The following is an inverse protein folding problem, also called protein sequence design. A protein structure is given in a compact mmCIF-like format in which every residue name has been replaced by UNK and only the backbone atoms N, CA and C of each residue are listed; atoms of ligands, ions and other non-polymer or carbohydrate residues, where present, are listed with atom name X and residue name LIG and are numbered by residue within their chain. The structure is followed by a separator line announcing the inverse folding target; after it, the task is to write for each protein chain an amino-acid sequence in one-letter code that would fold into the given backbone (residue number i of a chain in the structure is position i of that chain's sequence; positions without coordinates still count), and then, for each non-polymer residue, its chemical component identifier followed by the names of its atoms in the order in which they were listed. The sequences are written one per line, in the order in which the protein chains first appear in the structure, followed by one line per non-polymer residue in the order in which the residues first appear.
data_IF_967783039432
#
_entry.id   IF_967783039432
#
_cell.length_a   1.000
_cell.length_b   1.000
_cell.length_c   1.000
_cell.angle_alpha   90.00
_cell.angle_beta   90.00
_cell.angle_gamma   90.00
#
_symmetry.space_group_name_H-M   'P 1'
#
loop_
_entity.id
_entity.type
_entity.pdbx_description
1 polymer ?
#
# COMPACT_ATOMS: atom_id res chain seq x y z
N UNK A 1 1.41 32.53 -9.17
CA UNK A 1 0.88 31.60 -9.95
C UNK A 1 2.00 30.28 -9.93
N UNK A 2 1.92 29.47 -9.01
CA UNK A 2 2.78 28.00 -8.86
C UNK A 2 3.17 27.04 -10.09
N UNK A 3 4.09 27.67 -11.34
CA UNK A 3 4.35 26.26 -12.04
C UNK A 3 3.53 25.08 -11.74
N UNK A 4 2.97 24.15 -12.34
CA UNK A 4 2.81 23.14 -11.90
C UNK A 4 3.81 22.42 -12.96
N UNK A 5 4.11 21.63 -11.86
CA UNK A 5 5.54 20.40 -12.72
C UNK A 5 4.72 19.48 -13.55
N UNK A 6 5.53 18.85 -14.44
CA UNK A 6 5.58 18.29 -15.22
C UNK A 6 5.62 16.96 -15.03
N UNK A 7 5.18 15.51 -15.36
CA UNK A 7 5.51 14.24 -14.36
C UNK A 7 6.64 14.08 -14.84
N UNK A 8 7.88 14.43 -16.09
CA UNK A 8 9.27 14.48 -15.60
C UNK A 8 10.03 15.04 -14.60
N UNK A 9 9.65 16.40 -14.36
CA UNK A 9 10.38 17.11 -13.02
C UNK A 9 10.03 16.73 -11.99
N UNK A 10 8.57 15.88 -11.55
CA UNK A 10 8.10 15.63 -10.71
C UNK A 10 8.91 14.06 -10.27
N UNK A 11 9.28 13.26 -11.20
CA UNK A 11 9.85 12.04 -10.97
C UNK A 11 11.75 12.43 -10.58
N UNK A 12 11.89 13.30 -11.55
CA UNK A 12 13.90 14.16 -10.95
C UNK A 12 13.26 14.81 -9.55
N UNK A 13 11.94 14.89 -8.71
CA UNK A 13 12.40 15.46 -7.73
C UNK A 13 12.15 14.22 -6.36
N UNK A 14 11.49 13.07 -6.83
CA UNK A 14 11.57 11.64 -6.16
C UNK A 14 12.82 11.27 -6.39
N UNK A 15 13.80 11.09 -7.13
CA UNK A 15 15.08 10.84 -7.55
C UNK A 15 15.81 11.72 -6.49
N UNK A 16 16.12 12.44 -6.05
CA UNK A 16 16.81 14.07 -5.28
C UNK A 16 16.72 12.93 -4.40
N UNK A 17 15.61 12.45 -3.33
CA UNK A 17 15.53 12.00 -1.75
C UNK A 17 15.05 13.25 -1.46
N UNK A 18 14.91 14.65 -1.54
CA UNK A 18 13.92 15.63 -0.84
C UNK A 18 12.17 15.76 -1.52
N UNK A 19 11.99 14.42 -1.79
CA UNK A 19 10.76 14.71 -1.76
C UNK A 19 10.06 15.34 -0.41
N UNK A 20 9.35 16.26 0.23
CA UNK A 20 8.95 16.55 1.77
C UNK A 20 8.07 15.68 1.88
N UNK A 21 7.56 14.46 1.58
CA UNK A 21 5.62 13.56 1.76
C UNK A 21 6.91 12.65 2.88
N UNK A 22 8.11 11.84 2.32
CA UNK A 22 8.65 10.37 3.18
C UNK A 22 9.17 10.83 4.53
N UNK A 23 9.24 12.31 5.15
CA UNK A 23 9.92 12.60 5.86
C UNK A 23 9.38 12.24 7.31
N UNK A 24 7.90 12.12 7.27
CA UNK A 24 7.12 12.39 8.55
C UNK A 24 5.92 11.09 8.16
N UNK A 25 5.70 10.57 7.52
CA UNK A 25 4.39 9.23 7.12
C UNK A 25 4.26 8.23 7.71
N UNK A 26 3.48 8.11 8.23
CA UNK A 26 3.61 6.70 9.41
C UNK A 26 2.37 5.77 8.64
N UNK A 27 1.58 4.85 7.93
CA UNK A 27 0.46 4.40 7.85
C UNK A 27 -0.36 3.78 9.55
N UNK A 28 -1.00 4.83 9.55
CA UNK A 28 -1.35 4.02 11.21
C UNK A 28 -2.44 3.15 11.04
N UNK A 29 -2.70 2.94 10.00
CA UNK A 29 -3.87 1.35 9.88
C UNK A 29 -2.98 -0.18 9.77
N UNK A 30 -1.90 0.41 9.11
CA UNK A 30 -0.69 -0.68 9.13
C UNK A 30 -0.07 -1.06 10.45
N UNK A 31 0.38 0.26 11.27
CA UNK A 31 0.62 0.45 12.32
C UNK A 31 -0.59 -0.40 13.62
N UNK A 32 -0.92 0.19 13.20
CA UNK A 32 -2.02 -0.72 14.69
C UNK A 32 -2.63 -1.98 14.14
N UNK A 33 -2.57 -2.78 12.94
CA UNK A 33 -2.42 -4.27 12.58
C UNK A 33 -1.11 -4.96 12.68
N UNK A 34 -0.18 -4.11 12.95
CA UNK A 34 0.79 -4.78 13.04
C UNK A 34 1.44 -4.64 15.22
N UNK A 35 1.17 -3.94 15.63
CA UNK A 35 1.08 -3.82 16.84
C UNK A 35 -0.20 -5.21 17.57
N UNK A 36 -1.04 -4.88 17.01
CA UNK A 36 -2.64 -5.91 17.49
C UNK A 36 -2.07 -7.12 17.06
N UNK A 37 -1.52 -7.64 15.85
CA UNK A 37 -0.92 -9.12 15.68
C UNK A 37 0.23 -9.20 16.44
N UNK A 38 1.02 -8.38 17.38
CA UNK A 38 1.99 -8.48 18.40
C UNK A 38 2.93 -9.77 17.80
N UNK A 39 3.89 -9.29 16.81
CA UNK A 39 4.56 -10.27 16.16
C UNK A 39 6.17 -10.21 17.17
N UNK A 40 7.13 -11.19 17.39
CA UNK A 40 8.06 -11.48 18.02
C UNK A 40 9.18 -10.72 16.58
N UNK A 41 8.59 -10.94 15.73
CA UNK A 41 9.69 -10.94 14.45
C UNK A 41 8.86 -9.89 13.11
N UNK A 42 9.54 -9.27 13.12
CA UNK A 42 8.42 -8.09 11.79
C UNK A 42 9.56 -7.47 10.88
N UNK A 43 9.08 -7.60 9.89
CA UNK A 43 9.76 -7.43 8.33
C UNK A 43 9.28 -6.26 8.05
N UNK A 44 9.47 -5.07 7.48
CA UNK A 44 9.20 -3.77 6.84
C UNK A 44 9.45 -4.04 5.03
N UNK A 45 9.06 -4.49 4.20
CA UNK A 45 9.54 -4.07 2.97
C UNK A 45 9.33 -2.40 2.27
N UNK A 46 10.00 -2.14 1.75
CA UNK A 46 9.79 -1.09 1.61
C UNK A 46 9.76 0.22 2.67
N UNK A 47 11.12 0.06 3.76
CA UNK A 47 10.81 0.71 5.09
C UNK A 47 11.06 2.42 5.04
N UNK A 48 11.47 2.48 4.22
CA UNK A 48 11.94 3.99 4.06
C UNK A 48 13.22 4.54 5.01
N UNK A 49 13.13 5.58 5.66
CA UNK A 49 13.73 5.77 6.83
C UNK A 49 13.05 5.32 8.24
N UNK A 50 12.61 4.36 8.17
CA UNK A 50 11.89 3.18 9.29
C UNK A 50 10.93 3.92 10.13
N UNK A 51 10.22 4.82 9.34
CA UNK A 51 9.03 5.24 10.59
C UNK A 51 7.93 4.13 11.00
N UNK A 52 7.34 3.61 10.01
CA UNK A 52 6.49 2.87 10.41
C UNK A 52 7.09 1.32 11.41
N UNK A 53 8.58 1.36 11.19
CA UNK A 53 9.13 0.27 12.42
C UNK A 53 8.91 0.74 13.46
N UNK A 54 10.02 2.27 13.59
CA UNK A 54 9.60 2.95 15.21
C UNK A 54 8.74 2.99 16.02
N UNK A 55 7.22 3.10 14.92
CA UNK A 55 5.98 3.19 15.71
C UNK A 55 5.85 2.07 16.01
N UNK A 56 5.82 0.78 15.27
CA UNK A 56 5.62 -1.09 15.80
C UNK A 56 6.23 -1.07 16.68
N UNK A 57 7.88 -0.96 16.89
CA UNK A 57 8.30 -1.00 17.71
C UNK A 57 8.26 -0.32 19.19
N UNK A 58 7.58 1.14 19.07
CA UNK A 58 6.92 1.56 20.31
C UNK A 58 5.68 1.01 20.59
N UNK A 59 5.03 0.77 19.96
CA UNK A 59 3.53 -0.01 20.08
C UNK A 59 3.75 -1.40 20.65
N UNK A 60 4.72 -2.02 20.56
CA UNK A 60 5.38 -3.63 20.92
C UNK A 60 5.95 -3.73 22.28
N UNK A 61 5.94 -2.16 22.81
CA UNK A 61 7.35 -1.76 23.92
C UNK A 61 8.89 -2.27 23.98
N UNK A 62 9.36 -2.42 22.14
CA UNK A 62 10.72 -2.80 22.06
C UNK A 62 10.74 -4.00 22.08
N UNK A 63 9.89 -5.00 22.00
CA UNK A 63 9.86 -6.71 22.36
C UNK A 63 10.06 -7.26 21.14
N UNK A 64 9.71 -6.39 19.88
CA UNK A 64 10.28 -7.06 18.71
C UNK A 64 11.37 -7.07 18.10
N UNK A 65 12.13 -8.03 17.13
CA UNK A 65 13.41 -7.72 16.49
C UNK A 65 12.66 -7.09 15.15
N UNK A 66 12.39 -6.20 14.64
CA UNK A 66 12.14 -5.21 13.23
C UNK A 66 13.36 -5.00 12.49
N UNK A 67 13.00 -5.74 11.54
CA UNK A 67 14.35 -5.41 10.00
C UNK A 67 13.11 -5.04 9.14
N UNK A 68 14.29 -3.73 8.29
CA UNK A 68 13.79 -3.03 7.09
C UNK A 68 14.23 -3.69 5.73
N UNK A 69 13.94 -3.66 4.57
CA UNK A 69 14.23 -3.80 3.18
C UNK A 69 14.18 -2.52 2.41
N UNK A 70 14.78 -1.69 2.28
CA UNK A 70 14.98 -0.85 1.49
C UNK A 70 15.78 0.00 0.41
N UNK A 71 15.44 -0.11 -1.22
CA UNK A 71 16.48 0.02 -1.88
C UNK A 71 16.92 1.52 -2.12
N UNK A 72 16.51 2.72 -1.82
CA UNK A 72 17.23 3.90 -1.44
C UNK A 72 18.02 4.19 -0.10
N UNK A 73 19.39 3.84 -1.10
CA UNK A 73 20.79 3.80 0.27
C UNK A 73 20.54 5.28 1.12
N UNK A 74 20.24 6.04 1.17
CA UNK A 74 20.22 7.40 2.02
C UNK A 74 18.91 7.11 2.85
N UNK A 75 17.86 6.54 2.57
CA UNK A 75 16.68 5.93 3.12
C UNK A 75 16.93 4.88 4.12
N UNK A 76 17.31 4.01 3.71
CA UNK A 76 18.27 2.98 4.68
C UNK A 76 19.29 3.50 5.34
N UNK A 77 19.92 4.53 5.34
CA UNK A 77 21.07 4.70 6.36
C UNK A 77 19.98 5.16 7.53
N UNK A 78 19.34 5.84 7.44
CA UNK A 78 18.35 6.40 8.27
C UNK A 78 17.68 5.39 9.12
N UNK A 79 16.82 4.74 8.48
CA UNK A 79 16.08 3.15 8.88
C UNK A 79 17.13 2.59 10.08
N UNK A 80 18.63 2.68 9.44
CA UNK A 80 19.46 1.59 10.38
C UNK A 80 19.63 2.34 11.99
N UNK A 81 19.14 3.55 12.30
CA UNK A 81 19.21 4.00 13.59
C UNK A 81 17.60 3.52 14.40
N UNK A 82 17.05 3.00 13.48
CA UNK A 82 15.68 2.51 14.12
C UNK A 82 15.47 0.69 13.84
N UNK A 83 15.74 0.36 13.20
CA UNK A 83 15.57 -0.93 12.29
C UNK A 83 16.51 -1.79 13.65
N UNK A 84 16.50 -3.00 13.70
CA UNK A 84 17.53 -3.99 14.24
C UNK A 84 18.39 -4.42 13.46
N UNK A 85 18.39 -4.43 11.97
CA UNK A 85 18.89 -4.55 10.67
C UNK A 85 18.03 -4.30 9.22
N UNK A 86 19.11 -3.81 8.69
CA UNK A 86 18.47 -3.16 7.18
C UNK A 86 19.10 -3.63 6.27
N UNK A 87 18.04 -4.07 5.30
CA UNK A 87 19.07 -4.62 3.76
C UNK A 87 18.70 -3.58 2.85
N UNK A 88 19.76 -2.98 2.84
CA UNK A 88 19.90 -1.73 1.80
C UNK A 88 19.96 -2.48 0.53
N UNK A 89 19.26 -2.92 -0.20
CA UNK A 89 19.08 -3.33 -1.80
C UNK A 89 17.37 -3.77 -2.30
N UNK A 90 17.22 -4.00 -3.17
CA UNK A 90 15.66 -4.65 -3.80
C UNK A 90 15.65 -5.87 -2.78
N UNK A 91 14.00 -5.93 -2.39
CA UNK A 91 13.43 -7.04 -1.54
C UNK A 91 13.61 -8.42 -1.95
N UNK A 92 13.50 -8.69 -3.84
CA UNK A 92 14.03 -10.09 -4.13
C UNK A 92 15.71 -10.26 -4.22
N UNK A 93 16.61 -9.16 -3.99
CA UNK A 93 18.05 -9.91 -4.00
C UNK A 93 18.58 -9.22 -2.15
N UNK A 94 17.08 -9.20 -1.75
CA UNK A 94 17.61 -9.22 -0.06
C UNK A 94 17.29 -10.78 0.65
N UNK A 95 16.39 -11.67 -0.31
CA UNK A 95 15.67 -12.58 -0.46
C UNK A 95 16.68 -13.68 0.54
N UNK A 96 17.54 -13.93 0.14
CA UNK A 96 18.75 -14.66 0.38
C UNK A 96 19.65 -14.47 2.13
N UNK A 97 19.56 -13.24 1.84
CA UNK A 97 20.47 -12.79 3.22
C UNK A 97 19.17 -13.08 4.32
N UNK A 98 17.48 -12.37 4.47
CA UNK A 98 16.79 -12.49 4.84
C UNK A 98 16.77 -14.14 5.77
N UNK A 99 16.92 -14.89 5.01
CA UNK A 99 16.34 -16.77 4.58
C UNK A 99 17.90 -16.79 6.09
N UNK A 100 18.91 -16.53 5.62
CA UNK A 100 20.23 -16.96 6.57
C UNK A 100 20.44 -16.12 7.89
N UNK A 101 20.03 -15.27 8.09
CA UNK A 101 19.69 -14.64 8.78
C UNK A 101 18.94 -14.79 10.19
N UNK A 102 17.62 -15.46 9.62
CA UNK A 102 15.86 -15.14 9.93
C UNK A 102 15.03 -16.80 9.77
N UNK A 103 15.98 -17.78 9.86
CA UNK A 103 15.88 -19.16 9.39
C UNK A 103 13.96 -19.21 9.90
N UNK A 104 14.11 -19.03 11.22
CA UNK A 104 12.45 -18.92 11.31
C UNK A 104 11.50 -18.42 10.81
N UNK A 105 12.10 -17.47 9.79
CA UNK A 105 10.93 -16.72 9.14
C UNK A 105 10.88 -15.34 10.05
N UNK A 106 9.83 -14.36 9.73
CA UNK A 106 8.93 -13.14 10.37
C UNK A 106 7.46 -13.90 10.82
N UNK A 107 6.89 -13.41 11.80
CA UNK A 107 5.87 -12.96 12.32
C UNK A 107 4.71 -12.40 11.58
N UNK A 108 5.00 -11.61 10.83
CA UNK A 108 4.67 -10.29 10.72
C UNK A 108 5.75 -9.43 9.19
N UNK A 109 4.98 -9.58 7.81
CA UNK A 109 5.86 -9.03 6.96
C UNK A 109 4.87 -7.70 6.35
N UNK A 110 5.18 -6.49 5.92
CA UNK A 110 4.05 -5.23 5.55
C UNK A 110 4.87 -5.27 4.31
N UNK A 111 3.74 -4.33 3.33
CA UNK A 111 3.98 -3.94 2.78
C UNK A 111 3.33 -2.57 2.38
N UNK A 112 4.07 -1.53 2.86
CA UNK A 112 3.53 -0.63 2.77
C UNK A 112 3.10 0.39 2.16
N UNK A 113 2.01 0.22 0.97
CA UNK A 113 2.44 1.33 0.24
C UNK A 113 3.39 1.08 -1.15
N UNK A 114 3.93 -0.10 -1.18
CA UNK A 114 5.04 -0.88 -2.43
C UNK A 114 4.79 -1.03 -3.23
N UNK A 115 3.87 -2.56 -3.56
CA UNK A 115 3.70 -2.94 -4.52
C UNK A 115 2.67 -2.82 -5.76
N UNK A 116 2.60 -0.90 -5.65
CA UNK A 116 2.37 -0.19 -6.77
C UNK A 116 3.62 0.48 -7.07
N UNK A 117 4.60 0.26 -6.76
CA UNK A 117 5.78 0.57 -7.34
C UNK A 117 6.69 -0.68 -7.72
N UNK A 118 5.97 -1.49 -7.65
CA UNK A 118 6.86 -2.71 -7.92
C UNK A 118 6.79 -3.06 -9.33
N UNK A 119 7.94 -3.64 -9.84
CA UNK A 119 7.45 -4.36 -11.93
C UNK A 119 6.52 -5.67 -11.45
N UNK A 120 7.08 -6.00 -10.45
CA UNK A 120 6.28 -7.32 -10.50
C UNK A 120 5.88 -7.35 -9.12
N UNK A 121 4.28 -7.27 -9.02
CA UNK A 121 4.15 -7.52 -7.31
C UNK A 121 3.68 -8.44 -6.85
N UNK A 122 3.56 -9.20 -7.80
CA UNK A 122 3.21 -10.83 -7.87
C UNK A 122 3.81 -11.69 -7.38
N UNK A 123 5.18 -11.48 -7.82
CA UNK A 123 6.93 -12.06 -7.69
C UNK A 123 7.20 -11.86 -6.47
N UNK A 124 6.97 -10.63 -5.85
CA UNK A 124 6.96 -9.47 -4.43
C UNK A 124 6.31 -10.62 -3.36
N UNK A 125 4.89 -10.74 -3.65
CA UNK A 125 4.35 -11.52 -3.11
C UNK A 125 4.55 -13.21 -2.71
N UNK A 126 4.63 -13.46 -3.82
CA UNK A 126 5.22 -15.12 -3.70
C UNK A 126 6.51 -14.84 -2.64
N UNK A 127 7.45 -14.20 -3.04
CA UNK A 127 8.79 -14.04 -2.22
C UNK A 127 8.36 -13.88 -0.88
N UNK A 128 7.52 -13.05 -0.21
CA UNK A 128 7.43 -13.16 1.12
C UNK A 128 6.98 -14.36 1.60
N UNK A 129 6.12 -15.36 1.12
CA UNK A 129 5.85 -16.58 1.63
C UNK A 129 7.12 -17.14 1.62
N UNK A 130 8.28 -16.68 1.51
CA UNK A 130 9.18 -17.65 1.58
C UNK A 130 9.98 -17.68 3.10
N UNK A 131 9.75 -16.16 3.46
CA UNK A 131 10.05 -15.42 4.59
C UNK A 131 8.86 -15.42 5.80
N UNK A 132 7.83 -16.21 5.54
CA UNK A 132 7.07 -15.95 6.49
C UNK A 132 7.20 -17.32 7.50
N UNK A 133 6.72 -16.80 8.80
CA UNK A 133 7.13 -18.06 9.41
C UNK A 133 5.57 -19.10 9.77
N UNK A 134 5.52 -19.94 10.17
CA UNK A 134 4.32 -20.71 10.17
C UNK A 134 2.92 -20.76 10.58
N UNK A 135 2.86 -19.73 11.51
CA UNK A 135 2.12 -18.07 11.63
C UNK A 135 2.06 -17.04 11.40
N UNK A 136 2.45 -16.83 10.40
CA UNK A 136 2.93 -15.64 10.36
C UNK A 136 1.63 -14.76 9.09
N UNK A 137 1.55 -13.75 8.96
CA UNK A 137 0.96 -12.66 8.41
C UNK A 137 1.72 -11.83 7.44
N UNK A 138 0.91 -11.42 6.05
CA UNK A 138 1.40 -10.22 5.95
C UNK A 138 0.17 -9.71 5.61
N UNK A 139 0.58 -8.20 5.95
CA UNK A 139 -0.19 -6.97 5.49
C UNK A 139 0.24 -5.85 4.38
N UNK A 140 -0.44 -6.06 3.33
CA UNK A 140 -0.42 -5.18 2.27
C UNK A 140 -1.49 -4.08 2.72
N UNK A 141 -1.16 -2.91 2.20
CA UNK A 141 -2.11 -1.80 2.11
C UNK A 141 -1.52 -1.10 0.64
N UNK A 142 -2.67 -0.62 0.14
CA UNK A 142 -2.77 -0.63 -1.45
C UNK A 142 -3.79 1.06 -1.73
N UNK A 143 -3.38 1.74 -2.65
CA UNK A 143 -4.25 2.41 -3.25
C UNK A 143 -5.31 2.22 -4.20
N UNK A 144 -6.25 3.09 -3.47
CA UNK A 144 -7.70 2.74 -4.70
C UNK A 144 -7.67 3.13 -5.96
N UNK A 145 -7.79 2.80 -6.74
CA UNK A 145 -7.94 3.57 -7.92
C UNK A 145 -9.32 3.14 -8.61
N UNK A 146 -10.25 2.75 -7.68
CA UNK A 146 -11.59 2.66 -7.90
C UNK A 146 -12.55 4.22 -7.57
N UNK A 147 -11.31 4.87 -6.85
CA UNK A 147 -11.51 6.17 -6.03
C UNK A 147 -12.11 6.92 -7.17
N UNK A 148 -13.45 7.65 -6.58
CA UNK A 148 -13.80 8.70 -7.63
C UNK A 148 -13.30 9.77 -8.43
N UNK A 149 -12.20 10.44 -7.59
CA UNK A 149 -11.14 11.56 -8.14
C UNK A 149 -10.84 10.80 -9.34
N UNK A 150 -10.30 9.75 -8.94
CA UNK A 150 -9.19 8.85 -10.38
C UNK A 150 -10.79 8.63 -11.35
N UNK A 151 -11.76 8.11 -11.17
CA UNK A 151 -13.17 8.09 -12.13
C UNK A 151 -13.61 9.08 -12.69
N UNK A 152 -13.57 10.38 -12.12
CA UNK A 152 -14.02 11.75 -12.35
C UNK A 152 -13.01 12.39 -13.28
N UNK A 153 -11.78 11.93 -12.98
CA UNK A 153 -10.73 12.41 -14.02
C UNK A 153 -10.60 11.59 -15.01
N UNK A 154 -10.78 10.45 -15.28
CA UNK A 154 -11.03 9.56 -16.49
C UNK A 154 -12.03 10.27 -17.50
N UNK A 155 -13.26 10.34 -16.76
CA UNK A 155 -14.56 10.89 -17.47
C UNK A 155 -14.14 11.93 -17.79
N UNK A 156 -13.76 13.09 -17.17
CA UNK A 156 -13.19 14.43 -17.84
C UNK A 156 -11.78 14.17 -18.70
N UNK A 157 -11.27 13.39 -19.30
CA UNK A 157 -10.40 12.94 -20.38
C UNK A 157 -8.97 13.61 -19.82
N UNK A 158 -8.83 13.15 -18.01
CA UNK A 158 -7.69 13.15 -17.41
C UNK A 158 -7.34 12.52 -16.83
N UNK A 159 -5.98 12.05 -16.66
CA UNK A 159 -5.19 11.61 -15.93
C UNK A 159 -3.78 12.43 -15.65
N UNK A 160 -4.23 13.42 -14.29
CA UNK A 160 -2.72 14.37 -13.96
C UNK A 160 -2.40 13.27 -13.07
N UNK A 161 -1.06 13.31 -13.38
CA UNK A 161 0.17 12.50 -12.23
C UNK A 161 0.13 13.46 -11.24
N UNK A 162 0.45 13.76 -9.82
CA UNK A 162 1.17 14.20 -9.01
C UNK A 162 2.06 13.57 -7.78
N UNK A 163 2.93 14.75 -7.19
CA UNK A 163 4.34 14.07 -6.56
C UNK A 163 3.73 13.07 -5.37
N UNK A 164 2.67 12.88 -4.78
CA UNK A 164 1.98 12.36 -3.97
C UNK A 164 0.16 11.56 -4.30
N UNK A 165 -0.04 10.44 -2.93
CA UNK A 165 -1.55 10.45 -3.19
C UNK A 165 -1.78 9.19 -4.69
N UNK A 166 -2.83 8.60 -4.82
CA UNK A 166 -3.47 7.82 -5.72
C UNK A 166 -2.44 7.92 -7.11
N UNK A 167 -2.31 9.10 -7.61
CA UNK A 167 -1.68 9.20 -9.26
C UNK A 167 -0.01 9.82 -8.76
N UNK A 168 0.19 8.98 -7.87
CA UNK A 168 2.03 9.61 -7.48
C UNK A 168 2.55 9.05 -8.58
N UNK A 169 3.51 9.64 -9.25
CA UNK A 169 4.17 9.90 -10.73
C UNK A 169 4.93 8.82 -10.66
N UNK A 170 5.34 8.18 -9.62
CA UNK A 170 5.76 6.84 -9.10
C UNK A 170 5.26 5.48 -9.26
N UNK A 171 3.75 5.41 -9.15
CA UNK A 171 3.17 4.19 -9.72
C UNK A 171 2.95 3.82 -11.02
N UNK A 172 3.55 2.58 -10.76
CA UNK A 172 3.82 2.02 -12.21
C UNK A 172 2.54 0.74 -11.97
N UNK A 173 2.09 0.58 -11.37
CA UNK A 173 1.27 -0.48 -10.95
C UNK A 173 -0.24 0.17 -10.11
N UNK A 174 -1.62 -0.25 -11.13
CA UNK A 174 -2.52 0.23 -10.26
C UNK A 174 -3.83 -0.69 -9.95
N UNK A 175 -3.88 -0.88 -8.38
CA UNK A 175 -5.04 -2.12 -8.00
C UNK A 175 -6.13 -1.03 -7.85
N UNK A 176 -7.92 -1.96 -8.28
CA UNK A 176 -9.05 -1.80 -7.11
C UNK A 176 -8.89 -3.03 -6.23
N UNK A 177 -9.35 -2.78 -4.79
CA UNK A 177 -9.79 -3.55 -4.13
C UNK A 177 -9.92 -5.20 -4.50
N UNK A 178 -10.79 -5.22 -5.33
CA UNK A 178 -11.58 -6.20 -6.17
C UNK A 178 -9.46 -6.92 -7.33
N UNK A 179 -9.64 -6.50 -8.09
CA UNK A 179 -8.10 -6.64 -9.22
C UNK A 179 -7.18 -6.92 -7.70
N UNK A 180 -6.77 -6.56 -6.25
CA UNK A 180 -6.04 -6.63 -6.08
C UNK A 180 -6.26 -8.36 -4.96
N UNK A 181 -7.57 -8.40 -4.70
CA UNK A 181 -7.88 -9.24 -3.94
C UNK A 181 -7.90 -10.80 -5.16
N UNK A 182 -7.66 -10.61 -5.75
CA UNK A 182 -7.50 -11.97 -7.35
C UNK A 182 -6.02 -11.57 -7.16
N UNK A 183 -5.13 -10.56 -6.64
CA UNK A 183 -3.45 -11.01 -6.99
C UNK A 183 -3.50 -11.52 -5.34
N UNK A 184 -3.89 -11.38 -4.68
CA UNK A 184 -3.43 -12.28 -3.39
C UNK A 184 -3.93 -13.61 -3.72
N UNK A 185 -5.41 -13.81 -4.14
CA UNK A 185 -5.82 -15.44 -4.26
C UNK A 185 -5.00 -16.28 -5.85
N UNK A 186 -4.28 -15.43 -6.62
CA UNK A 186 -3.06 -16.13 -7.28
C UNK A 186 -1.78 -16.20 -6.63
N UNK A 187 -1.41 -15.62 -5.84
CA UNK A 187 0.02 -15.50 -4.95
C UNK A 187 -0.22 -16.88 -4.05
N UNK A 188 -1.48 -17.23 -3.96
CA UNK A 188 -1.52 -18.52 -2.95
C UNK A 188 -1.66 -18.05 -1.69
N UNK A 189 -2.89 -16.46 -1.60
CA UNK A 189 -3.06 -15.91 0.13
C UNK A 189 -4.39 -16.27 0.55
N UNK A 190 -4.60 -16.63 1.44
CA UNK A 190 -5.82 -16.33 2.14
C UNK A 190 -6.64 -15.16 2.92
N UNK A 191 -6.66 -14.05 2.24
CA UNK A 191 -7.42 -13.05 3.01
C UNK A 191 -8.05 -13.30 4.36
N UNK A 192 -7.33 -12.89 5.65
CA UNK A 192 -8.16 -12.70 6.58
C UNK A 192 -8.52 -11.61 7.45
N UNK A 193 -8.19 -10.68 6.96
CA UNK A 193 -9.21 -8.82 7.62
C UNK A 193 -8.90 -7.93 6.19
N UNK A 194 -9.72 -7.06 6.00
CA UNK A 194 -9.72 -6.04 5.11
C UNK A 194 -9.73 -4.89 5.91
N UNK A 195 -9.34 -3.83 5.98
CA UNK A 195 -9.35 -2.33 6.39
C UNK A 195 -9.41 -1.23 5.28
N UNK A 196 -10.70 -0.74 5.56
CA UNK A 196 -11.09 0.31 4.89
C UNK A 196 -10.42 1.59 5.25
N UNK A 197 -9.72 2.37 4.32
CA UNK A 197 -8.92 3.56 5.09
C UNK A 197 -10.09 4.65 3.93
N UNK A 198 -10.90 5.28 4.63
CA UNK A 198 -11.99 6.33 3.93
C UNK A 198 -11.14 7.27 3.89
N UNK A 199 -11.98 8.50 2.78
CA UNK A 199 -11.73 9.95 3.00
C UNK A 199 -12.22 10.65 4.32
N UNK A 200 -11.84 11.54 4.70
CA UNK A 200 -11.94 12.21 5.99
C UNK A 200 -13.68 12.38 6.12
N UNK A 201 -14.42 12.70 4.81
CA UNK A 201 -15.75 13.17 5.26
C UNK A 201 -16.20 12.09 3.98
N UNK A 202 -16.35 11.00 4.12
CA UNK A 202 -17.41 9.90 2.69
C UNK A 202 -18.75 10.29 2.90
N UNK A 203 -19.59 10.58 3.78
CA UNK A 203 -20.84 10.62 4.02
C UNK A 203 -21.46 11.29 3.15
N UNK A 204 -21.20 12.60 2.67
CA UNK A 204 -21.65 13.12 2.09
C UNK A 204 -21.98 12.84 0.21
N UNK A 205 -20.40 12.30 0.24
CA UNK A 205 -20.25 11.58 -1.47
C UNK A 205 -21.21 10.52 -1.12
N UNK A 206 -20.77 9.88 -0.59
CA UNK A 206 -21.64 8.24 -0.35
C UNK A 206 -23.21 8.58 -0.76
N UNK A 207 -23.94 9.37 0.22
CA UNK A 207 -25.02 10.14 -0.04
C UNK A 207 -25.74 10.65 -1.10
N UNK A 208 -25.02 11.50 -2.07
CA UNK A 208 -25.07 11.95 -3.06
C UNK A 208 -25.45 11.23 -4.30
N UNK A 209 -24.25 10.04 -4.62
CA UNK A 209 -24.02 8.82 -5.37
C UNK A 209 -25.80 7.64 -5.16
N UNK A 210 -25.69 7.80 -3.77
CA UNK A 210 -26.90 6.92 -3.82
C UNK A 210 -28.23 7.30 -3.83
N UNK A 211 -28.23 8.40 -3.86
CA UNK A 211 -29.33 9.38 -4.49
C UNK A 211 -29.50 9.32 -5.80
N UNK A 212 -28.19 9.35 -6.40
CA UNK A 212 -28.22 9.67 -7.76
C UNK A 212 -28.37 8.41 -8.66
N UNK A 213 -27.94 7.53 -8.33
CA UNK A 213 -28.02 6.19 -8.48
C UNK A 213 -29.62 5.72 -8.67
N UNK A 214 -30.39 6.12 -7.20
CA UNK A 214 -31.82 5.21 -7.18
C UNK A 214 -32.87 6.26 -7.68
N UNK A 215 -32.47 7.00 -8.15
CA UNK A 215 -33.11 8.22 -8.65
C UNK A 215 -33.60 8.79 -10.04
N UNK A 216 -32.77 8.31 -10.65
CA UNK A 216 -32.81 8.84 -12.23
C UNK A 216 -31.95 7.16 -13.00
N UNK A 217 -33.19 6.83 -13.56
CA UNK A 217 -33.51 5.64 -14.77
C UNK A 217 -32.51 5.98 -16.08
N UNK A 218 -32.28 7.52 -16.35
CA UNK A 218 -30.73 7.87 -17.48
C UNK A 218 -29.45 7.40 -16.42
N UNK A 219 -29.58 7.66 -15.49
CA UNK A 219 -27.79 7.09 -14.88
C UNK A 219 -27.81 5.70 -14.87
N UNK A 220 -28.93 5.26 -14.89
CA UNK A 220 -28.83 3.34 -14.73
C UNK A 220 -28.74 2.89 -16.21
N UNK A 221 -29.44 3.45 -17.27
CA UNK A 221 -28.81 3.31 -18.61
C UNK A 221 -27.81 4.07 -19.07
N UNK A 222 -27.21 4.92 -18.72
CA UNK A 222 -25.83 5.12 -18.62
C UNK A 222 -25.26 4.64 -18.08
N UNK A 223 -25.06 3.96 -16.66
CA UNK A 223 -24.23 2.90 -16.27
C UNK A 223 -24.01 1.51 -17.22
N UNK A 224 -25.36 0.87 -17.56
CA UNK A 224 -25.44 -0.17 -18.35
C UNK A 224 -24.62 -0.07 -19.69
N UNK A 225 -24.76 1.54 -20.62
CA UNK A 225 -24.18 1.11 -21.77
C UNK A 225 -22.46 1.53 -21.17
N UNK A 226 -21.99 2.14 -20.38
CA UNK A 226 -20.64 1.63 -19.54
C UNK A 226 -20.19 0.16 -19.26
N UNK A 227 -21.12 -0.83 -18.92
CA UNK A 227 -20.64 -2.41 -19.17
C UNK A 227 -21.09 -2.53 -17.27
N UNK A 228 -21.00 -0.93 -16.34
CA UNK A 228 -21.33 -0.91 -15.00
C UNK A 228 -22.46 -1.84 -14.50
N UNK A 229 -22.62 -2.88 -14.17
CA UNK A 229 -23.34 -4.18 -13.85
C UNK A 229 -23.59 -4.10 -12.36
N UNK A 230 -22.74 -3.27 -11.52
CA UNK A 230 -22.73 -3.23 -9.88
C UNK A 230 -21.81 -2.09 -9.56
N UNK A 231 -22.40 -1.18 -8.80
CA UNK A 231 -21.24 0.02 -8.17
C UNK A 231 -21.56 -1.07 -6.37
N UNK A 232 -19.80 -0.39 -6.23
CA UNK A 232 -19.67 -0.83 -4.82
C UNK A 232 -19.76 0.84 -4.25
N UNK A 233 -20.42 1.74 -3.73
CA UNK A 233 -20.72 3.06 -2.91
C UNK A 233 -19.37 3.12 -2.40
N UNK A 234 -19.39 2.42 -1.16
CA UNK A 234 -17.98 2.52 -0.66
C UNK A 234 -16.75 2.58 -1.55
N UNK A 235 -16.24 1.77 -2.27
CA UNK A 235 -15.12 1.99 -2.80
C UNK A 235 -15.15 3.43 -4.05
N UNK A 236 -16.02 4.02 -3.76
CA UNK A 236 -16.00 5.47 -4.56
C UNK A 236 -15.04 6.61 -3.76
N UNK A 237 -15.16 6.29 -2.03
CA UNK A 237 -14.74 7.26 -0.95
C UNK A 237 -13.39 6.68 -0.39
N UNK A 238 -13.07 5.59 -0.84
CA UNK A 238 -12.51 4.48 -0.43
C UNK A 238 -10.78 4.85 -0.49
N UNK A 239 -9.65 5.57 -0.15
CA UNK A 239 -8.60 6.40 -0.33
C UNK A 239 -7.64 4.63 -0.33
N UNK A 240 -7.24 3.99 0.46
CA UNK A 240 -6.69 2.87 0.52
C UNK A 240 -7.74 1.43 0.96
N UNK A 241 -6.70 0.39 1.06
CA UNK A 241 -7.08 -0.90 2.17
C UNK A 241 -5.72 -1.40 2.28
N UNK A 242 -6.54 -2.20 3.69
CA UNK A 242 -5.30 -2.63 3.88
C UNK A 242 -5.75 -4.03 4.10
N UNK A 243 -4.56 -5.01 3.71
CA UNK A 243 -5.40 -6.46 3.89
C UNK A 243 -4.63 -7.55 4.64
N UNK A 244 -4.81 -8.31 5.87
CA UNK A 244 -3.78 -8.76 6.35
C UNK A 244 -4.70 -10.15 5.78
N UNK A 245 -3.33 -11.03 5.56
CA UNK A 245 -2.88 -12.32 4.99
C UNK A 245 -2.07 -13.39 5.60
N UNK A 246 -2.61 -14.79 5.49
CA UNK A 246 -2.40 -15.87 5.85
C UNK A 246 -1.64 -16.80 4.04
N UNK A 247 -0.80 -17.21 3.93
CA UNK A 247 -0.17 -18.43 2.95
C UNK A 247 -1.39 -19.64 3.19
N UNK A 248 -1.40 -19.70 1.98
CA UNK A 248 -2.55 -20.93 1.38
C UNK A 248 -1.71 -22.54 1.98
#
# INVERSE_FOLDING_TARGET
MNKKLSPYEMLRTHDSGDAPYQAHFVPEDVRKICVELAPSTYLDVGCNRGQLIAAVKKGLNNRAVCVGVEMNAFAAKDAEQVCDRVYSSTFDAAIGGLKADYPGGFDVISFADVLEHTYDPWEAMVLAKELISERGKCVFQIPNMGHRSIIGGLLSNRFDYALMGLLDVTHIRFFTPGSFEDACQQAGYKIMRKVQIMEENPQPVLSAFSTLISGSEDVKNFLRILGVTQINLPLLAMWQICYVCEPL
#
